data_IF_319558531119
#
_entry.id   IF_319558531119
#
_cell.length_a   1.000
_cell.length_b   1.000
_cell.length_c   1.000
_cell.angle_alpha   90.00
_cell.angle_beta   90.00
_cell.angle_gamma   90.00
#
_symmetry.space_group_name_H-M   'P 1'
#
loop_
_entity.id
_entity.type
_entity.pdbx_description
1 polymer ?
#
# COMPACT_ATOMS: atom_id res chain seq x y z
N UNK A 1 22.99 4.55 -20.79
CA UNK A 1 24.31 4.91 -21.21
C UNK A 1 25.16 4.35 -21.63
N UNK A 2 25.28 4.59 -23.18
CA UNK A 2 26.22 3.65 -24.37
C UNK A 2 27.85 4.35 -23.94
N UNK A 3 29.00 3.84 -23.31
CA UNK A 3 30.39 4.16 -23.85
C UNK A 3 30.98 3.32 -24.61
N UNK A 4 31.19 4.06 -25.65
CA UNK A 4 31.88 3.50 -26.64
C UNK A 4 33.32 3.67 -26.29
N UNK A 5 34.22 2.80 -26.62
CA UNK A 5 36.03 2.42 -26.23
C UNK A 5 36.22 1.55 -27.27
N UNK A 6 37.46 2.04 -28.03
CA UNK A 6 38.43 0.69 -28.46
C UNK A 6 37.38 0.03 -29.55
N UNK A 7 36.44 0.39 -30.44
CA UNK A 7 35.56 -0.41 -31.00
C UNK A 7 34.51 -0.96 -30.34
N UNK A 8 34.64 -1.33 -29.04
CA UNK A 8 33.34 -1.95 -27.74
C UNK A 8 32.48 -0.95 -27.38
N UNK A 9 30.81 -1.29 -27.03
CA UNK A 9 30.12 -0.74 -27.21
C UNK A 9 29.95 -1.18 -25.59
N UNK A 10 29.94 -0.11 -24.55
CA UNK A 10 29.67 -0.71 -23.22
C UNK A 10 28.06 0.18 -22.54
N UNK A 11 26.94 -1.08 -22.52
CA UNK A 11 26.08 -0.56 -21.63
C UNK A 11 25.92 -0.18 -20.26
N UNK A 12 25.97 1.13 -19.49
CA UNK A 12 25.51 1.05 -18.72
C UNK A 12 24.24 1.50 -18.16
N UNK A 13 23.33 0.78 -17.76
CA UNK A 13 22.14 0.86 -17.07
C UNK A 13 21.87 1.37 -15.71
N UNK A 14 22.01 2.67 -14.89
CA UNK A 14 21.54 2.67 -13.79
C UNK A 14 20.33 1.69 -13.13
N UNK A 15 20.56 1.17 -11.92
CA UNK A 15 19.51 0.28 -11.38
C UNK A 15 18.29 1.30 -11.24
N UNK A 16 17.84 0.76 -11.53
CA UNK A 16 15.96 1.61 -11.40
C UNK A 16 14.96 0.14 -12.08
N UNK A 17 13.56 0.32 -11.64
CA UNK A 17 12.43 0.23 -12.43
C UNK A 17 12.85 0.04 -13.96
N UNK A 18 12.33 -0.64 -14.68
CA UNK A 18 12.77 -1.09 -16.26
C UNK A 18 12.02 0.10 -17.09
N UNK A 19 10.88 0.28 -16.93
CA UNK A 19 10.29 1.25 -17.42
C UNK A 19 9.45 2.35 -16.12
N UNK A 20 8.59 3.24 -16.52
CA UNK A 20 8.13 4.25 -15.70
C UNK A 20 6.59 3.73 -15.09
N UNK A 21 6.30 3.03 -16.14
CA UNK A 21 4.53 2.17 -16.12
C UNK A 21 4.72 1.39 -15.12
N UNK A 22 3.55 2.38 -13.93
CA UNK A 22 3.16 1.40 -12.31
C UNK A 22 1.85 1.71 -12.23
N UNK A 23 1.24 0.33 -12.33
CA UNK A 23 -0.28 0.36 -12.14
C UNK A 23 -0.42 0.23 -10.33
N UNK A 24 0.13 -0.59 -10.20
CA UNK A 24 0.02 -0.87 -8.45
C UNK A 24 1.45 -0.90 -7.66
N UNK A 25 1.01 -0.76 -6.27
CA UNK A 25 2.18 -1.23 -5.20
C UNK A 25 2.25 -2.17 -4.35
N UNK A 26 3.09 -2.81 -3.73
CA UNK A 26 2.59 -3.79 -2.95
C UNK A 26 3.74 -4.35 -2.32
N UNK A 27 4.01 -4.19 -0.90
CA UNK A 27 4.48 -4.97 0.19
C UNK A 27 4.73 -6.42 0.47
N UNK A 28 5.57 -7.38 0.58
CA UNK A 28 5.72 -8.41 0.87
C UNK A 28 7.43 -8.69 1.51
N UNK A 29 7.58 -9.17 2.24
CA UNK A 29 8.74 -10.14 2.95
C UNK A 29 9.77 -9.01 2.47
N UNK A 30 9.37 -7.84 3.02
CA UNK A 30 10.44 -6.56 2.86
C UNK A 30 11.16 -6.22 1.73
N UNK A 31 10.01 -6.27 0.57
CA UNK A 31 9.88 -6.26 -0.56
C UNK A 31 8.82 -5.61 -1.34
N UNK A 32 8.93 -4.28 -2.17
CA UNK A 32 8.26 -3.43 -2.96
C UNK A 32 8.43 -4.24 -4.10
N UNK A 33 7.35 -4.64 -4.09
CA UNK A 33 6.59 -4.87 -5.91
C UNK A 33 5.81 -3.84 -6.13
N UNK A 34 6.17 -3.60 -7.79
CA UNK A 34 6.08 -2.18 -8.11
C UNK A 34 5.45 -3.94 -9.81
N UNK A 35 3.72 -3.61 -10.01
CA UNK A 35 3.18 -4.18 -11.27
C UNK A 35 3.58 -2.55 -12.51
N UNK A 36 3.74 -3.57 -13.53
CA UNK A 36 4.15 -2.50 -14.29
C UNK A 36 2.59 -2.03 -15.55
N UNK A 37 1.55 -3.73 -15.55
CA UNK A 37 0.55 -3.35 -17.06
C UNK A 37 -0.43 -3.02 -16.21
N UNK A 38 -1.55 -2.94 -17.26
CA UNK A 38 -3.11 -3.15 -16.71
C UNK A 38 -4.01 -2.87 -17.55
N UNK A 39 -4.72 -1.49 -17.26
CA UNK A 39 -5.62 -1.21 -17.96
C UNK A 39 -5.80 0.40 -18.55
N UNK A 40 -6.54 0.58 -19.23
CA UNK A 40 -6.54 2.53 -19.74
C UNK A 40 -7.88 2.71 -18.65
N UNK A 41 -8.25 3.82 -18.65
CA UNK A 41 -9.61 4.21 -18.20
C UNK A 41 -10.45 3.91 -18.75
N UNK A 42 -10.65 3.53 -20.25
CA UNK A 42 -11.86 2.64 -20.83
C UNK A 42 -11.85 1.49 -20.50
N UNK A 43 -10.94 0.75 -19.66
CA UNK A 43 -11.38 -0.21 -19.19
C UNK A 43 -10.64 -1.59 -20.59
N UNK A 44 -9.59 -1.09 -21.26
CA UNK A 44 -9.18 -1.88 -22.26
C UNK A 44 -7.80 -2.41 -21.51
N UNK A 45 -7.63 -3.49 -22.31
CA UNK A 45 -5.81 -3.34 -22.23
C UNK A 45 -4.72 -3.01 -22.60
N UNK A 46 -3.87 -2.46 -21.75
CA UNK A 46 -2.61 -1.62 -22.44
C UNK A 46 -1.70 -3.29 -23.72
N UNK A 47 -2.02 -4.04 -22.96
CA UNK A 47 -0.72 -4.99 -23.59
C UNK A 47 0.99 -4.60 -23.15
N UNK A 48 1.04 -4.02 -21.82
CA UNK A 48 2.16 -3.57 -21.27
C UNK A 48 3.38 -5.24 -20.74
N UNK A 49 4.33 -5.55 -21.57
CA UNK A 49 5.07 -6.61 -21.35
C UNK A 49 6.24 -6.36 -20.52
N UNK A 50 5.96 -5.22 -19.50
CA UNK A 50 7.03 -4.99 -18.83
C UNK A 50 7.29 -5.73 -17.37
N UNK A 51 6.17 -6.28 -17.42
CA UNK A 51 6.15 -7.60 -16.09
C UNK A 51 5.79 -6.78 -14.73
N UNK A 52 6.82 -6.69 -13.62
CA UNK A 52 6.85 -6.78 -12.42
C UNK A 52 8.29 -5.59 -11.84
N UNK A 53 8.40 -5.22 -10.91
CA UNK A 53 10.05 -4.38 -10.26
C UNK A 53 9.51 -5.12 -8.87
N UNK A 54 11.36 -5.64 -8.48
CA UNK A 54 11.34 -5.55 -7.06
C UNK A 54 11.92 -4.20 -6.37
N UNK A 55 11.83 -3.97 -5.51
CA UNK A 55 12.82 -3.10 -4.65
C UNK A 55 13.17 -4.03 -3.57
N UNK A 56 14.64 -4.65 -3.39
CA UNK A 56 14.57 -5.44 -2.83
C UNK A 56 16.06 -5.16 -1.30
N UNK A 57 16.25 -5.42 -0.62
CA UNK A 57 17.22 -5.10 0.80
C UNK A 57 17.65 -3.58 0.72
N UNK A 58 16.20 -2.21 0.12
CA UNK A 58 16.49 -1.41 0.09
C UNK A 58 17.53 -0.41 -0.55
N UNK A 59 18.00 -1.09 -1.47
CA UNK A 59 19.36 -1.03 -2.00
C UNK A 59 19.22 -0.75 -3.91
N UNK A 60 18.04 -1.89 -4.14
CA UNK A 60 18.21 -1.95 -5.85
C UNK A 60 17.13 -2.46 -6.20
N UNK A 61 16.94 -2.09 -7.72
CA UNK A 61 15.58 -2.77 -8.24
C UNK A 61 15.82 -4.22 -8.95
N UNK A 62 15.08 -5.02 -8.79
CA UNK A 62 15.13 -6.41 -9.89
C UNK A 62 13.75 -6.63 -10.65
N UNK A 63 13.98 -6.61 -11.97
CA UNK A 63 12.97 -6.38 -13.14
C UNK A 63 12.65 -7.83 -13.60
N UNK A 64 11.58 -8.56 -13.73
CA UNK A 64 10.97 -9.73 -13.89
C UNK A 64 9.95 -9.22 -15.26
N UNK A 65 10.91 -9.82 -16.27
CA UNK A 65 9.69 -9.83 -17.39
C UNK A 65 10.14 -10.95 -18.06
N UNK A 66 9.82 -11.07 -19.12
CA UNK A 66 10.09 -12.50 -20.63
C UNK A 66 11.48 -12.82 -20.88
N UNK A 67 12.05 -11.23 -21.04
CA UNK A 67 13.63 -11.06 -21.57
C UNK A 67 14.87 -11.64 -20.16
N UNK A 68 14.32 -10.78 -19.05
CA UNK A 68 15.31 -11.25 -18.01
C UNK A 68 14.82 -11.65 -17.21
N UNK A 69 14.07 -12.74 -17.10
CA UNK A 69 13.93 -14.07 -16.10
C UNK A 69 12.63 -14.78 -16.77
N UNK A 70 12.70 -16.10 -15.97
CA UNK A 70 11.68 -17.12 -16.43
C UNK A 70 10.20 -16.64 -16.21
N UNK A 71 9.81 -15.89 -16.45
CA UNK A 71 8.73 -14.93 -16.65
C UNK A 71 7.67 -15.55 -17.59
N UNK A 72 6.39 -15.66 -17.68
CA UNK A 72 5.85 -15.86 -19.00
C UNK A 72 5.63 -14.70 -19.95
N UNK A 73 5.66 -14.92 -21.35
CA UNK A 73 5.24 -13.94 -22.13
C UNK A 73 3.89 -13.67 -22.43
N UNK A 74 3.19 -12.88 -21.09
CA UNK A 74 2.09 -12.52 -20.57
C UNK A 74 2.27 -10.53 -20.27
N UNK A 75 0.94 -10.21 -20.84
CA UNK A 75 1.17 -8.83 -20.74
C UNK A 75 0.09 -8.16 -19.31
N UNK A 76 0.35 -7.22 -18.82
CA UNK A 76 -0.67 -6.60 -17.99
C UNK A 76 -0.74 -7.24 -16.49
N UNK A 77 0.12 -6.84 -15.85
CA UNK A 77 -0.02 -7.43 -14.09
C UNK A 77 -1.03 -6.21 -13.68
N UNK A 78 -1.86 -6.78 -13.61
CA UNK A 78 -2.73 -5.73 -12.82
C UNK A 78 -2.97 -5.57 -11.01
N UNK A 79 -3.09 -6.84 -10.71
CA UNK A 79 -2.78 -6.91 -9.21
C UNK A 79 -1.67 -7.96 -8.20
N UNK A 80 -1.17 -7.76 -7.17
CA UNK A 80 -0.24 -8.67 -6.47
C UNK A 80 -0.97 -9.19 -5.14
N UNK A 81 -1.12 -10.49 -4.48
CA UNK A 81 -1.18 -10.49 -2.89
C UNK A 81 -0.15 -11.48 -2.82
N UNK A 82 0.74 -11.90 -1.32
CA UNK A 82 1.45 -12.66 -1.01
C UNK A 82 0.67 -13.35 -0.16
N UNK A 83 0.64 -14.68 -0.27
CA UNK A 83 0.59 -15.52 0.95
C UNK A 83 1.57 -16.16 1.63
N UNK A 84 1.43 -15.90 3.02
CA UNK A 84 2.53 -16.31 3.74
C UNK A 84 2.63 -18.04 3.94
N UNK A 85 1.61 -18.12 4.14
CA UNK A 85 1.22 -19.95 4.44
C UNK A 85 1.38 -20.98 2.89
N UNK A 86 1.71 -20.43 1.94
CA UNK A 86 2.30 -21.03 0.87
C UNK A 86 3.70 -20.41 0.32
N UNK A 87 3.58 -19.52 0.66
CA UNK A 87 4.94 -18.58 0.21
C UNK A 87 5.46 -18.12 -1.15
N UNK A 88 4.36 -17.81 -1.63
CA UNK A 88 4.16 -17.70 -3.13
C UNK A 88 3.64 -16.05 -3.09
N UNK A 89 3.97 -15.50 -4.52
CA UNK A 89 3.31 -14.11 -4.62
C UNK A 89 2.24 -14.42 -5.93
N UNK A 90 0.91 -14.09 -5.74
CA UNK A 90 0.00 -14.46 -6.52
C UNK A 90 0.04 -12.94 -7.14
N UNK A 91 0.07 -12.86 -8.61
CA UNK A 91 -0.35 -12.05 -9.71
C UNK A 91 -1.37 -11.98 -10.59
N UNK A 92 -2.54 -11.30 -10.43
CA UNK A 92 -3.74 -11.34 -11.46
C UNK A 92 -2.99 -10.58 -12.78
N UNK A 93 -3.65 -10.99 -13.72
CA UNK A 93 -3.67 -10.28 -15.41
C UNK A 93 -4.58 -10.34 -15.81
N UNK A 94 -4.60 -9.27 -16.60
CA UNK A 94 -5.93 -8.18 -17.76
C UNK A 94 -5.73 -9.16 -18.57
N UNK A 95 -6.23 -10.29 -18.81
CA UNK A 95 -6.09 -11.67 -20.27
C UNK A 95 -5.41 -12.63 -20.08
N UNK A 96 -4.70 -12.82 -18.83
CA UNK A 96 -3.92 -14.51 -18.91
C UNK A 96 -3.70 -14.71 -17.16
N UNK A 97 -5.38 -14.72 -16.88
CA UNK A 97 -5.45 -15.17 -15.55
C UNK A 97 -4.93 -14.85 -14.49
N UNK A 98 -4.43 -15.80 -13.50
CA UNK A 98 -3.66 -16.06 -12.42
C UNK A 98 -2.54 -16.39 -12.69
N UNK A 99 -1.21 -15.86 -12.20
CA UNK A 99 0.29 -16.16 -11.67
C UNK A 99 0.15 -16.56 -10.79
N UNK A 100 0.84 -18.02 -10.35
CA UNK A 100 1.91 -17.93 -9.08
C UNK A 100 2.98 -18.23 -9.40
N UNK A 101 4.04 -17.33 -8.25
CA UNK A 101 5.58 -17.15 -8.14
C UNK A 101 5.72 -17.69 -6.84
N UNK A 102 7.19 -18.56 -6.82
CA UNK A 102 7.44 -19.31 -5.71
C UNK A 102 8.62 -18.92 -5.63
N UNK A 103 9.40 -19.44 -4.54
CA UNK A 103 10.67 -19.11 -3.85
C UNK A 103 11.39 -19.74 -4.85
N UNK A 104 11.54 -20.74 -5.71
CA UNK A 104 12.09 -21.45 -6.42
C UNK A 104 12.15 -20.44 -7.79
N UNK A 105 12.11 -19.41 -7.71
CA UNK A 105 11.67 -18.42 -9.28
C UNK A 105 11.02 -19.12 -10.09
N UNK A 106 10.26 -19.92 -9.69
CA UNK A 106 8.86 -21.16 -10.67
C UNK A 106 7.83 -20.23 -10.50
N UNK A 107 7.61 -20.02 -12.17
CA UNK A 107 6.02 -19.52 -12.57
C UNK A 107 5.36 -20.28 -12.83
N UNK A 108 3.95 -20.27 -12.17
CA UNK A 108 2.94 -21.24 -13.09
C UNK A 108 1.64 -20.37 -13.22
N UNK A 109 1.04 -20.58 -14.45
CA UNK A 109 -0.10 -19.89 -14.79
C UNK A 109 -1.24 -20.50 -14.46
N UNK A 110 -2.30 -20.23 -14.06
CA UNK A 110 -3.90 -20.67 -13.36
C UNK A 110 -4.76 -19.52 -14.21
N UNK A 111 -5.14 -20.75 -15.52
CA UNK A 111 -6.60 -19.80 -16.08
C UNK A 111 -7.19 -20.81 -16.55
N UNK A 112 -8.55 -20.44 -17.48
CA UNK A 112 -9.39 -21.05 -17.34
C UNK A 112 -9.16 -22.85 -18.26
N UNK A 113 -7.93 -23.36 -18.38
CA UNK A 113 -7.81 -24.39 -18.93
C UNK A 113 -7.10 -25.21 -17.97
N UNK A 114 -7.05 -24.90 -16.98
CA UNK A 114 -6.18 -25.55 -15.65
C UNK A 114 -7.18 -25.45 -14.30
N UNK A 115 -7.79 -24.60 -14.38
CA UNK A 115 -8.75 -23.95 -12.67
C UNK A 115 -10.36 -23.82 -13.63
N UNK A 116 -10.60 -23.47 -12.23
CA UNK A 116 -12.73 -23.13 -12.77
C UNK A 116 -12.63 -21.86 -12.88
N UNK A 117 -11.85 -21.08 -13.54
CA UNK A 117 -11.70 -19.65 -13.87
C UNK A 117 -12.30 -19.56 -14.93
N UNK A 118 -13.71 -18.53 -15.32
CA UNK A 118 -14.11 -18.02 -16.68
C UNK A 118 -13.56 -17.56 -17.30
N UNK A 119 -12.65 -16.49 -16.59
CA UNK A 119 -12.21 -15.77 -17.18
C UNK A 119 -10.43 -15.58 -17.44
N UNK A 120 -9.48 -14.79 -18.24
CA UNK A 120 -8.25 -14.85 -18.09
C UNK A 120 -8.14 -13.10 -17.27
N UNK A 121 -9.19 -12.55 -16.85
CA UNK A 121 -9.04 -11.38 -16.06
C UNK A 121 -9.32 -11.22 -14.61
N UNK A 122 -7.97 -10.92 -13.77
CA UNK A 122 -8.14 -10.99 -12.60
C UNK A 122 -7.37 -9.90 -12.02
N UNK A 123 -8.33 -8.93 -11.09
CA UNK A 123 -8.19 -7.56 -10.88
C UNK A 123 -8.18 -7.34 -9.55
N UNK A 124 -8.39 -8.12 -8.91
CA UNK A 124 -8.66 -7.82 -6.99
C UNK A 124 -8.11 -9.54 -6.55
N UNK A 125 -6.88 -9.05 -5.78
CA UNK A 125 -6.19 -10.53 -4.96
C UNK A 125 -6.75 -9.88 -3.57
N UNK A 126 -6.55 -10.39 -2.59
CA UNK A 126 -6.18 -11.06 -0.95
C UNK A 126 -6.39 -12.33 -0.22
N UNK A 127 -5.35 -12.00 0.84
CA UNK A 127 -5.57 -13.56 1.22
C UNK A 127 -6.07 -13.50 2.97
N UNK A 128 -6.73 -14.47 3.25
CA UNK A 128 -7.10 -14.18 4.55
C UNK A 128 -6.83 -14.69 5.54
N UNK A 129 -6.73 -14.66 6.98
CA UNK A 129 -6.15 -15.15 7.99
C UNK A 129 -6.20 -16.77 8.60
N UNK A 130 -7.13 -17.40 7.38
CA UNK A 130 -7.03 -18.93 7.13
C UNK A 130 -5.33 -19.12 5.94
N UNK A 131 -5.30 -18.12 5.28
CA UNK A 131 -4.22 -18.46 4.27
C UNK A 131 -5.05 -18.57 2.89
N UNK A 132 -6.75 -18.41 2.92
CA UNK A 132 -7.25 -18.56 1.49
C UNK A 132 -6.77 -17.06 0.62
N UNK A 133 -6.55 -17.55 -0.30
CA UNK A 133 -6.69 -16.50 -1.99
C UNK A 133 -7.55 -16.28 -2.20
N UNK A 134 -8.45 -15.17 -2.11
CA UNK A 134 -9.53 -15.04 -2.44
C UNK A 134 -9.73 -13.80 -3.84
N UNK A 135 -9.55 -13.83 -4.78
CA UNK A 135 -9.74 -12.75 -6.39
C UNK A 135 -10.85 -12.73 -6.60
N UNK A 136 -11.52 -11.20 -7.15
CA UNK A 136 -11.80 -10.94 -7.72
C UNK A 136 -11.86 -11.30 -9.31
N UNK A 137 -13.10 -11.59 -10.47
CA UNK A 137 -12.33 -11.79 -12.21
C UNK A 137 -13.77 -11.13 -12.88
N UNK A 138 -13.48 -10.51 -14.07
CA UNK A 138 -14.47 -10.60 -14.71
C UNK A 138 -15.36 -11.17 -15.57
N UNK A 139 -16.97 -11.40 -15.11
CA UNK A 139 -17.22 -12.01 -16.25
C UNK A 139 -17.19 -11.39 -17.14
N UNK A 140 -17.07 -12.34 -18.45
CA UNK A 140 -17.31 -12.17 -20.01
C UNK A 140 -18.72 -11.83 -20.29
N UNK A 141 -19.00 -11.05 -21.05
CA UNK A 141 -20.42 -10.82 -21.82
C UNK A 141 -20.82 -11.45 -22.44
N UNK A 142 -20.22 -11.88 -23.60
CA UNK A 142 -20.26 -13.05 -24.70
C UNK A 142 -19.45 -14.47 -24.26
N UNK A 143 -19.39 -14.73 -23.35
CA UNK A 143 -19.03 -16.00 -22.82
C UNK A 143 -20.96 -16.82 -22.67
N UNK A 144 -21.03 -17.69 -22.97
CA UNK A 144 -22.43 -18.66 -22.43
C UNK A 144 -22.01 -19.14 -21.14
N UNK A 145 -20.92 -18.98 -20.43
CA UNK A 145 -20.68 -19.08 -19.52
C UNK A 145 -21.31 -18.43 -17.87
N UNK A 146 -22.12 -19.31 -17.47
CA UNK A 146 -22.68 -18.82 -15.58
C UNK A 146 -21.51 -18.81 -14.98
N UNK A 147 -20.76 -17.53 -14.58
CA UNK A 147 -19.47 -17.49 -13.86
C UNK A 147 -19.84 -17.07 -12.69
N UNK A 148 -18.31 -17.37 -12.08
CA UNK A 148 -18.30 -16.91 -10.66
C UNK A 148 -17.81 -15.38 -10.88
N UNK A 149 -18.22 -14.33 -9.89
CA UNK A 149 -17.49 -13.05 -9.89
C UNK A 149 -16.50 -13.21 -8.74
N UNK A 150 -16.48 -13.88 -7.95
CA UNK A 150 -15.71 -14.41 -6.93
C UNK A 150 -14.65 -15.49 -6.67
N UNK A 151 -13.74 -15.52 -6.22
CA UNK A 151 -12.82 -16.90 -6.31
C UNK A 151 -12.30 -16.97 -5.30
N UNK A 152 -12.32 -18.31 -4.59
CA UNK A 152 -11.17 -18.48 -3.69
C UNK A 152 -10.70 -19.87 -3.83
N UNK A 153 -9.39 -19.51 -3.25
CA UNK A 153 -7.97 -20.82 -3.89
C UNK A 153 -7.64 -21.15 -1.90
N UNK A 154 -8.38 -22.18 -1.43
CA UNK A 154 -7.37 -22.51 0.00
C UNK A 154 -5.67 -22.73 -0.34
N UNK A 155 -5.29 -23.02 0.94
CA UNK A 155 -3.87 -23.51 1.40
C UNK A 155 -3.84 -24.73 0.83
N UNK A 156 -4.92 -25.83 0.64
CA UNK A 156 -5.05 -27.13 0.24
C UNK A 156 -5.18 -27.07 -1.37
N UNK A 157 -5.41 -26.35 -2.25
CA UNK A 157 -5.61 -25.68 -2.84
C UNK A 157 -6.68 -26.63 -4.01
N UNK A 158 -7.48 -26.04 -2.95
CA UNK A 158 -9.45 -26.41 -3.36
C UNK A 158 -9.99 -25.09 -4.07
N UNK A 159 -10.39 -24.73 -5.09
CA UNK A 159 -10.96 -24.31 -5.57
C UNK A 159 -12.85 -24.03 -5.47
N UNK A 160 -13.16 -22.99 -5.27
CA UNK A 160 -14.56 -22.61 -5.15
C UNK A 160 -14.85 -21.00 -5.90
N UNK A 161 -15.86 -21.14 -6.42
CA UNK A 161 -16.74 -19.93 -7.28
C UNK A 161 -17.63 -19.28 -6.53
N UNK A 162 -18.06 -18.11 -6.46
CA UNK A 162 -18.79 -17.38 -5.82
C UNK A 162 -19.19 -16.49 -7.16
N UNK A 163 -21.16 -16.51 -7.30
CA UNK A 163 -21.89 -15.33 -8.01
C UNK A 163 -22.86 -14.73 -7.41
N UNK A 164 -22.15 -13.23 -8.02
CA UNK A 164 -22.98 -12.22 -7.17
C UNK A 164 -24.07 -11.83 -7.37
N UNK A 165 -25.60 -11.92 -7.28
CA UNK A 165 -27.04 -11.87 -7.62
C UNK A 165 -27.50 -10.83 -8.37
N UNK A 166 -27.10 -9.87 -8.64
CA UNK A 166 -27.05 -9.00 -9.52
C UNK A 166 -26.64 -8.80 -10.90
N UNK A 167 -27.33 -8.69 -12.80
CA UNK A 167 -26.76 -9.00 -13.34
C UNK A 167 -25.49 -7.57 -12.90
N UNK A 168 -24.12 -8.18 -13.82
CA UNK A 168 -23.00 -7.70 -13.67
C UNK A 168 -22.21 -7.08 -15.24
N UNK A 169 -24.03 -7.21 -16.20
CA UNK A 169 -23.82 -6.55 -17.78
C UNK A 169 -23.09 -5.17 -17.46
N UNK A 170 -21.93 -4.98 -17.94
CA UNK A 170 -20.89 -3.90 -18.05
C UNK A 170 -20.20 -3.24 -16.52
N UNK A 171 -20.22 -4.01 -15.88
CA UNK A 171 -20.09 -3.70 -14.30
C UNK A 171 -18.72 -4.67 -14.38
N UNK A 172 -17.16 -3.98 -14.14
CA UNK A 172 -16.00 -4.99 -13.84
C UNK A 172 -15.51 -5.00 -12.41
N UNK A 173 -15.39 -6.08 -12.22
CA UNK A 173 -14.51 -6.09 -10.99
C UNK A 173 -13.29 -5.64 -10.47
N UNK A 174 -12.99 -4.45 -9.82
CA UNK A 174 -11.60 -4.34 -10.19
C UNK A 174 -10.44 -3.99 -9.05
N UNK A 175 -11.33 -4.19 -8.08
CA UNK A 175 -10.64 -4.66 -6.59
C UNK A 175 -11.44 -5.49 -5.70
N UNK A 176 -11.02 -5.93 -4.94
CA UNK A 176 -11.27 -6.66 -4.06
C UNK A 176 -9.88 -6.56 -2.66
N UNK A 177 -10.86 -6.43 -1.32
CA UNK A 177 -10.26 -6.35 -0.18
C UNK A 177 -10.84 -7.02 0.90
N UNK A 178 -10.48 -7.44 1.42
CA UNK A 178 -10.68 -8.45 3.05
C UNK A 178 -10.81 -7.73 4.00
N UNK A 179 -11.82 -7.20 4.97
CA UNK A 179 -11.90 -6.62 6.54
C UNK A 179 -11.30 -7.57 7.42
N UNK A 180 -11.57 -7.25 8.86
CA UNK A 180 -11.26 -8.23 10.00
C UNK A 180 -11.94 -9.28 10.44
N UNK A 181 -13.04 -8.97 9.58
CA UNK A 181 -14.69 -9.68 9.44
C UNK A 181 -14.38 -10.88 8.38
N UNK A 182 -13.92 -10.57 7.70
CA UNK A 182 -13.75 -11.60 6.59
C UNK A 182 -14.33 -11.44 5.37
N UNK A 183 -15.33 -10.16 5.37
CA UNK A 183 -16.58 -9.95 4.26
C UNK A 183 -15.52 -9.14 3.22
N UNK A 184 -15.71 -9.42 1.95
CA UNK A 184 -15.00 -9.34 0.45
C UNK A 184 -15.72 -7.73 0.51
N UNK A 185 -14.77 -6.99 0.49
CA UNK A 185 -15.25 -5.27 -0.31
C UNK A 185 -14.74 -5.39 -1.44
N UNK A 186 -15.57 -5.49 -2.38
CA UNK A 186 -14.93 -4.68 -4.03
C UNK A 186 -15.93 -3.71 -4.58
N UNK A 187 -15.52 -3.02 -5.13
CA UNK A 187 -15.47 -2.22 -6.29
C UNK A 187 -15.56 -2.67 -7.63
N UNK A 188 -16.46 -2.19 -8.20
CA UNK A 188 -17.05 -2.42 -10.06
C UNK A 188 -16.57 -1.01 -10.23
N UNK A 189 -16.87 -1.12 -11.99
CA UNK A 189 -16.40 -0.05 -12.78
C UNK A 189 -16.66 -0.40 -13.91
N UNK A 190 -17.03 0.18 -14.82
CA UNK A 190 -17.31 0.05 -16.44
C UNK A 190 -17.83 1.33 -17.37
N UNK A 191 -17.61 0.91 -18.72
CA UNK A 191 -18.25 2.12 -19.34
C UNK A 191 -19.36 2.88 -19.20
N UNK A 192 -19.35 4.16 -19.48
CA UNK A 192 -20.67 4.83 -18.78
C UNK A 192 -21.60 5.04 -17.63
N UNK A 193 -20.31 5.14 -16.66
CA UNK A 193 -20.53 5.77 -15.81
C UNK A 193 -21.06 4.77 -14.32
N UNK A 194 -21.03 3.48 -14.67
CA UNK A 194 -21.58 2.55 -13.58
C UNK A 194 -20.56 1.66 -12.58
N UNK A 195 -20.18 3.02 -11.75
CA UNK A 195 -19.58 2.46 -10.59
C UNK A 195 -20.30 2.22 -9.30
N UNK A 196 -19.47 1.21 -8.60
CA UNK A 196 -20.35 1.45 -6.69
C UNK A 196 -19.20 0.24 -6.33
N UNK A 197 -19.83 0.14 -5.19
CA UNK A 197 -19.41 -0.65 -3.77
C UNK A 197 -20.20 -1.55 -3.73
N UNK A 198 -19.45 -3.26 -3.09
CA UNK A 198 -20.47 -4.20 -2.73
C UNK A 198 -19.53 -4.89 -1.76
N UNK A 199 -20.06 -5.48 -0.94
CA UNK A 199 -19.75 -6.21 0.35
C UNK A 199 -20.91 -7.66 0.14
N UNK A 200 -19.73 -8.40 0.01
CA UNK A 200 -20.11 -9.97 0.19
C UNK A 200 -19.37 -10.71 1.19
N UNK A 201 -20.43 -11.86 1.92
CA UNK A 201 -19.74 -13.10 2.41
C UNK A 201 -20.39 -14.24 2.31
N UNK A 202 -19.10 -14.72 1.92
CA UNK A 202 -19.64 -16.41 1.66
C UNK A 202 -20.52 -16.90 2.31
N UNK A 203 -20.36 -16.89 3.84
CA UNK A 203 -21.06 -17.57 4.92
C UNK A 203 -22.81 -17.34 4.85
N UNK A 204 -23.56 -17.72 4.33
CA UNK A 204 -25.31 -17.42 3.95
C UNK A 204 -25.24 -16.60 2.65
N UNK A 205 -23.97 -16.67 1.49
CA UNK A 205 -24.07 -15.73 0.26
C UNK A 205 -24.78 -14.52 0.47
N UNK A 206 -24.39 -13.59 1.49
CA UNK A 206 -24.88 -12.06 1.82
C UNK A 206 -24.08 -11.28 1.15
N UNK A 207 -25.04 -10.33 0.35
CA UNK A 207 -24.30 -8.97 -0.17
C UNK A 207 -24.98 -7.67 -0.19
N UNK A 208 -24.54 -6.98 -0.58
CA UNK A 208 -24.80 -5.35 -0.07
C UNK A 208 -24.10 -4.81 -1.41
N UNK A 209 -24.93 -4.00 -1.71
CA UNK A 209 -24.45 -2.46 -2.95
C UNK A 209 -24.56 -1.18 -1.84
N UNK A 210 -23.60 -0.23 -2.48
CA UNK A 210 -24.08 0.88 -1.50
C UNK A 210 -23.93 2.19 -2.70
N UNK A 211 -24.76 3.12 -2.53
CA UNK A 211 -24.52 4.53 -2.77
C UNK A 211 -24.31 5.32 -2.19
N UNK A 212 -25.01 6.92 -2.56
CA UNK A 212 -24.70 8.37 -1.80
C UNK A 212 -25.96 7.97 -0.55
N UNK A 213 -26.76 6.98 -0.71
CA UNK A 213 -27.59 7.25 0.36
C UNK A 213 -27.44 6.42 1.60
N UNK A 214 -26.02 5.64 1.44
CA UNK A 214 -25.58 4.61 2.17
C UNK A 214 -24.36 5.93 2.89
N UNK A 215 -23.93 6.90 2.55
CA UNK A 215 -23.28 7.75 2.85
C UNK A 215 -21.53 7.80 2.24
N UNK A 216 -21.89 7.36 0.98
CA UNK A 216 -20.60 7.49 0.13
C UNK A 216 -20.85 8.72 -0.54
N UNK A 217 -19.58 9.28 -0.59
CA UNK A 217 -19.28 10.95 -1.14
C UNK A 217 -19.75 10.97 -2.39
N UNK A 218 -19.19 10.23 -3.42
CA UNK A 218 -20.08 9.72 -4.79
C UNK A 218 -19.48 7.75 -5.18
N UNK A 219 -20.23 7.93 -6.36
CA UNK A 219 -20.78 7.03 -6.34
C UNK A 219 -19.21 6.01 -7.60
N UNK A 220 -18.59 7.02 -8.28
CA UNK A 220 -16.83 6.31 -8.73
C UNK A 220 -16.22 5.86 -7.18
N UNK A 221 -15.84 5.18 -6.93
CA UNK A 221 -15.08 4.18 -6.17
C UNK A 221 -13.97 4.22 -6.62
N UNK A 222 -12.88 4.70 -6.36
CA UNK A 222 -11.24 4.89 -6.87
C UNK A 222 -10.38 3.21 -6.42
N UNK A 223 -10.58 3.71 -4.51
CA UNK A 223 -9.92 2.43 -4.10
C UNK A 223 -10.59 2.22 -2.70
N UNK A 224 -10.19 1.01 -2.25
CA UNK A 224 -11.08 0.43 -0.70
C UNK A 224 -8.68 -0.14 -0.03
N UNK A 225 -8.81 0.56 1.31
CA UNK A 225 -8.40 0.21 2.47
C UNK A 225 -8.93 0.03 2.95
N UNK A 226 -8.35 -1.33 4.36
CA UNK A 226 -8.66 -1.74 5.61
C UNK A 226 -7.40 -1.02 6.17
N UNK A 227 -7.63 -0.12 7.37
CA UNK A 227 -6.70 0.36 8.13
C UNK A 227 -6.46 -0.66 9.76
N UNK A 228 -5.40 -0.07 10.26
CA UNK A 228 -5.00 -1.17 11.68
C UNK A 228 -5.91 -1.47 12.66
N UNK A 229 -6.84 -0.51 12.62
CA UNK A 229 -8.31 -0.66 13.41
C UNK A 229 -9.17 -1.32 13.08
N UNK A 230 -9.33 -1.54 11.81
CA UNK A 230 -10.30 -2.44 10.51
C UNK A 230 -11.77 -1.58 10.06
N UNK A 231 -10.86 -0.06 10.31
CA UNK A 231 -12.20 0.75 9.37
C UNK A 231 -11.34 0.63 8.22
N UNK A 232 -12.94 0.41 7.60
CA UNK A 232 -12.95 0.04 5.51
C UNK A 232 -12.84 1.52 4.87
N UNK A 233 -11.72 2.22 4.53
CA UNK A 233 -11.99 3.79 3.82
C UNK A 233 -12.12 3.28 2.54
N UNK A 234 -12.95 4.15 2.18
CA UNK A 234 -12.98 4.78 0.81
C UNK A 234 -12.74 5.88 0.01
N UNK A 235 -11.83 5.61 -1.01
CA UNK A 235 -11.55 6.94 -1.59
C UNK A 235 -12.50 6.62 -3.01
N UNK A 236 -13.21 7.96 -3.26
CA UNK A 236 -14.35 8.56 -4.03
C UNK A 236 -13.41 9.29 -5.07
N UNK A 237 -14.61 9.61 -6.56
CA UNK A 237 -14.21 10.63 -7.05
C UNK A 237 -14.57 11.82 -6.63
N UNK A 238 -15.24 12.25 -5.42
CA UNK A 238 -15.58 13.59 -4.64
C UNK A 238 -15.21 13.16 -3.28
N UNK A 239 -14.23 13.08 -2.63
CA UNK A 239 -13.67 12.81 -1.50
C UNK A 239 -13.62 11.61 -0.98
N UNK A 240 -13.31 11.57 0.58
CA UNK A 240 -13.09 9.74 1.25
C UNK A 240 -14.65 9.58 2.27
N UNK A 241 -15.02 8.34 2.44
CA UNK A 241 -15.63 8.01 3.54
C UNK A 241 -14.89 6.61 4.42
N UNK A 242 -15.31 6.35 5.65
CA UNK A 242 -15.12 5.36 6.07
C UNK A 242 -16.27 4.44 7.13
N UNK A 243 -15.85 3.25 6.88
CA UNK A 243 -16.92 2.37 7.55
C UNK A 243 -16.21 1.75 8.48
N UNK A 244 -16.84 2.23 10.17
CA UNK A 244 -16.03 2.34 11.43
C UNK A 244 -16.40 0.95 11.60
N UNK A 245 -17.33 -0.10 11.36
CA UNK A 245 -18.06 -0.90 12.01
C UNK A 245 -18.36 -2.16 11.26
N UNK A 246 -17.01 -2.82 10.61
CA UNK A 246 -17.37 -4.12 9.94
C UNK A 246 -18.29 -5.39 10.27
N UNK A 247 -18.57 -5.40 11.56
CA UNK A 247 -19.63 -6.61 11.47
C UNK A 247 -21.02 -6.14 11.64
N UNK A 248 -21.64 -4.59 11.15
CA UNK A 248 -22.69 -4.36 10.63
C UNK A 248 -22.47 -4.46 9.01
N UNK A 249 -21.71 -4.61 8.01
CA UNK A 249 -21.62 -4.38 6.53
C UNK A 249 -22.64 -4.55 5.74
N UNK A 250 -24.00 -5.11 6.31
CA UNK A 250 -25.24 -5.49 5.79
C UNK A 250 -26.32 -4.43 6.20
N UNK A 251 -26.07 -3.90 7.30
CA UNK A 251 -26.89 -2.88 7.57
C UNK A 251 -26.53 -1.21 8.13
N UNK A 252 -24.91 -1.12 8.16
CA UNK A 252 -24.70 0.24 9.12
C UNK A 252 -24.30 1.00 7.52
N UNK A 253 -23.93 1.90 7.71
CA UNK A 253 -23.83 3.48 6.84
C UNK A 253 -22.08 3.88 6.86
N UNK A 254 -21.57 4.16 5.82
CA UNK A 254 -20.85 4.96 6.03
C UNK A 254 -20.39 6.55 6.42
N UNK A 255 -19.28 6.65 6.78
CA UNK A 255 -19.17 8.29 7.84
C UNK A 255 -18.18 9.13 6.66
N UNK A 256 -18.61 10.06 6.50
CA UNK A 256 -17.35 11.09 6.08
C UNK A 256 -16.84 11.70 7.43
N UNK A 257 -15.40 11.92 7.28
CA UNK A 257 -14.88 12.66 7.91
C UNK A 257 -14.94 14.03 7.31
N UNK A 258 -15.02 14.58 8.78
CA UNK A 258 -14.59 15.98 8.92
C UNK A 258 -13.39 16.82 9.32
N UNK A 259 -12.68 17.42 8.04
CA UNK A 259 -11.88 18.38 8.43
C UNK A 259 -12.09 20.20 8.15
N UNK A 260 -12.27 21.08 9.28
CA UNK A 260 -12.03 22.10 8.81
C UNK A 260 -13.83 22.67 8.63
N UNK A 261 -14.85 21.28 9.26
CA UNK A 261 -15.82 21.82 8.82
C UNK A 261 -16.47 21.32 7.74
N UNK A 262 -15.64 20.70 7.19
CA UNK A 262 -16.34 20.26 5.98
C UNK A 262 -15.98 19.08 5.27
N UNK A 263 -16.38 17.85 4.96
CA UNK A 263 -16.28 16.71 4.16
C UNK A 263 -14.91 16.54 3.89
N UNK A 264 -13.60 15.79 4.54
CA UNK A 264 -12.58 15.90 4.46
C UNK A 264 -12.51 15.39 2.80
N UNK A 265 -11.55 16.52 2.05
CA UNK A 265 -11.15 16.53 0.65
C UNK A 265 -12.43 16.71 -0.29
N UNK A 266 -13.34 17.42 0.13
CA UNK A 266 -14.57 17.14 -0.53
C UNK A 266 -14.82 17.57 -2.39
N UNK A 267 -14.82 17.21 -3.18
CA UNK A 267 -14.70 17.16 -4.53
C UNK A 267 -13.72 17.02 -4.83
N UNK A 268 -12.34 16.22 -4.36
CA UNK A 268 -11.64 16.10 -4.97
C UNK A 268 -11.29 14.71 -4.97
N UNK A 269 -10.76 13.87 -6.11
CA UNK A 269 -10.77 12.94 -6.94
C UNK A 269 -9.70 12.09 -5.87
N UNK A 270 -9.92 11.10 -5.08
CA UNK A 270 -8.98 10.27 -4.16
C UNK A 270 -8.75 9.13 -5.13
N UNK A 271 -7.46 9.30 -5.44
CA UNK A 271 -7.02 7.80 -5.99
C UNK A 271 -6.99 6.45 -5.50
N UNK A 272 -6.00 6.64 -4.13
CA UNK A 272 -5.50 5.33 -3.22
C UNK A 272 -5.36 6.42 -1.73
N UNK A 273 -5.58 5.35 -0.71
CA UNK A 273 -5.42 5.24 0.45
C UNK A 273 -4.53 4.21 1.23
N UNK A 274 -3.76 4.43 2.25
CA UNK A 274 -2.47 4.01 2.88
C UNK A 274 -2.43 4.60 4.29
N UNK A 275 -2.48 3.45 5.04
CA UNK A 275 -2.34 3.16 6.66
C UNK A 275 -0.77 3.24 6.66
N UNK A 276 -0.24 3.87 7.42
CA UNK A 276 1.40 3.46 8.00
C UNK A 276 1.49 2.95 9.91
N UNK A 277 2.71 2.91 9.94
CA UNK A 277 2.98 2.71 11.29
C UNK A 277 2.00 3.05 12.57
N UNK A 278 1.51 4.59 12.16
CA UNK A 278 0.88 4.75 13.49
C UNK A 278 0.16 4.99 12.42
N UNK A 279 -1.24 4.47 12.51
CA UNK A 279 -2.43 4.34 11.51
C UNK A 279 -2.72 5.70 11.04
N UNK A 280 -1.98 6.85 10.65
CA UNK A 280 -1.52 7.91 9.45
C UNK A 280 -2.32 7.26 8.73
N UNK A 281 -3.32 8.42 7.89
CA UNK A 281 -3.52 8.16 6.17
C UNK A 281 -3.01 9.18 5.31
N UNK A 282 -2.48 8.22 4.57
CA UNK A 282 -1.88 8.84 3.43
C UNK A 282 -2.73 8.66 2.19
N UNK A 283 -3.12 9.84 1.71
CA UNK A 283 -4.24 10.18 0.75
C UNK A 283 -3.78 10.57 -0.85
N UNK A 284 -3.23 9.67 -1.71
CA UNK A 284 -3.28 9.84 -3.25
C UNK A 284 -4.52 10.85 -4.01
N UNK A 285 -4.38 11.75 -4.46
CA UNK A 285 -5.20 12.66 -5.13
C UNK A 285 -4.71 12.89 -6.88
N UNK A 286 -5.57 13.28 -7.59
CA UNK A 286 -5.02 13.80 -8.75
C UNK A 286 -4.97 15.36 -8.59
N UNK A 287 -4.40 15.63 -7.44
CA UNK A 287 -3.53 17.01 -7.24
C UNK A 287 -2.51 17.08 -6.37
N UNK A 288 -2.31 15.49 -5.80
CA UNK A 288 -1.52 15.28 -4.80
C UNK A 288 -1.47 14.11 -3.72
N UNK A 289 -0.48 14.89 -3.03
CA UNK A 289 -0.75 13.72 -1.84
C UNK A 289 -1.00 14.38 -0.11
N UNK A 290 -1.81 13.90 0.48
CA UNK A 290 -1.61 14.25 1.47
C UNK A 290 -1.48 13.04 2.92
N UNK A 291 -1.27 14.01 3.62
CA UNK A 291 -0.94 12.83 5.40
C UNK A 291 -2.24 13.51 6.36
N UNK A 292 -2.91 12.99 6.54
CA UNK A 292 -3.58 12.92 7.95
C UNK A 292 -3.08 12.46 9.23
N UNK A 293 -3.37 12.02 10.10
CA UNK A 293 -3.38 11.87 11.20
C UNK A 293 -4.51 10.67 11.12
N UNK A 294 -4.67 10.04 12.18
CA UNK A 294 -5.17 8.33 12.57
C UNK A 294 -6.77 9.07 12.16
N UNK A 295 -7.49 9.73 12.56
CA UNK A 295 -8.58 10.31 12.49
C UNK A 295 -9.72 11.30 12.02
N UNK A 296 -8.32 11.72 10.92
CA UNK A 296 -8.21 13.11 10.19
C UNK A 296 -8.97 14.36 10.74
N UNK A 297 -9.26 14.33 12.07
CA UNK A 297 -8.78 15.37 12.59
C UNK A 297 -7.90 16.78 11.80
N UNK A 298 -6.86 16.33 11.49
CA UNK A 298 -5.69 17.12 10.96
C UNK A 298 -4.61 16.92 9.85
N UNK A 299 -4.82 17.64 8.90
CA UNK A 299 -3.60 17.46 7.87
C UNK A 299 -2.35 17.70 8.28
N UNK A 300 -1.31 16.87 8.47
CA UNK A 300 -0.43 16.72 9.16
C UNK A 300 0.80 17.51 8.07
N UNK A 301 0.27 16.79 6.25
CA UNK A 301 1.02 17.60 5.49
C UNK A 301 0.44 17.63 4.32
N UNK A 302 0.90 18.40 3.03
CA UNK A 302 0.59 18.26 1.48
C UNK A 302 1.57 18.49 0.64
N UNK A 303 1.74 17.57 -0.46
CA UNK A 303 3.19 17.89 -1.02
C UNK A 303 2.33 17.44 -2.94
N UNK A 304 2.74 18.35 -3.72
CA UNK A 304 2.77 18.77 -4.53
C UNK A 304 3.83 18.67 -5.59
N UNK A 305 3.78 18.86 -6.76
CA UNK A 305 5.13 19.57 -7.61
C UNK A 305 5.38 20.54 -7.61
N UNK A 306 4.80 21.55 -6.61
CA UNK A 306 5.74 23.20 -6.51
C UNK A 306 6.15 23.01 -5.10
N UNK A 307 5.74 22.08 -4.32
CA UNK A 307 6.42 22.45 -2.81
C UNK A 307 7.44 21.11 -2.08
N UNK A 308 7.62 20.13 -3.10
CA UNK A 308 8.22 18.75 -3.39
C UNK A 308 8.68 18.09 -4.73
N UNK A 309 9.67 17.56 -4.06
CA UNK A 309 10.22 16.58 -5.37
C UNK A 309 8.97 15.61 -6.20
N UNK A 310 8.22 15.52 -5.20
CA UNK A 310 7.13 14.84 -6.34
C UNK A 310 6.68 14.70 -7.94
N UNK A 311 7.24 13.87 -8.74
CA UNK A 311 6.99 13.76 -9.84
C UNK A 311 5.93 13.83 -10.98
N UNK A 312 4.66 13.90 -10.77
CA UNK A 312 3.46 14.36 -10.46
C UNK A 312 2.26 14.51 -9.80
N UNK A 313 1.57 15.32 -9.90
CA UNK A 313 0.29 15.52 -8.74
C UNK A 313 -0.30 14.27 -8.65
N UNK A 314 -0.52 13.16 -9.70
CA UNK A 314 -1.92 12.42 -10.15
C UNK A 314 -0.41 11.36 -9.63
N UNK A 315 -1.30 10.96 -8.15
CA UNK A 315 -1.22 9.79 -7.47
C UNK A 315 -1.69 8.59 -7.64
N UNK A 316 -1.04 7.25 -8.11
CA UNK A 316 -1.71 6.00 -8.77
C UNK A 316 -1.76 4.75 -7.96
N UNK A 317 -0.87 4.85 -6.89
CA UNK A 317 -0.64 3.64 -5.42
C UNK A 317 0.41 4.76 -4.89
N UNK A 318 0.26 3.93 -3.73
CA UNK A 318 1.43 3.71 -2.55
C UNK A 318 1.13 2.88 -1.85
N UNK A 319 2.08 2.45 -1.53
CA UNK A 319 2.64 1.53 -0.33
C UNK A 319 3.98 1.68 0.44
N UNK A 320 3.25 1.40 1.95
CA UNK A 320 4.69 1.44 2.85
C UNK A 320 5.37 0.31 2.45
N UNK A 321 6.87 0.31 2.87
CA UNK A 321 7.63 -0.87 3.66
C UNK A 321 7.45 -0.90 4.73
N UNK A 322 6.89 -1.85 5.10
CA UNK A 322 6.53 -2.08 6.69
C UNK A 322 7.74 -1.52 7.88
N UNK A 323 8.75 -2.27 7.60
CA UNK A 323 9.91 -2.16 8.35
C UNK A 323 10.48 -1.36 8.47
N UNK A 324 10.34 -0.47 7.23
CA UNK A 324 11.19 0.46 7.34
C UNK A 324 10.10 2.16 7.53
N UNK A 325 9.54 2.13 7.14
CA UNK A 325 7.71 3.42 7.59
C UNK A 325 8.26 4.02 5.74
N UNK A 326 8.96 3.48 5.13
CA UNK A 326 9.67 4.31 3.95
C UNK A 326 8.01 4.35 2.88
N UNK A 327 8.08 5.32 2.64
CA UNK A 327 6.50 5.33 1.47
C UNK A 327 6.62 5.35 -0.15
N UNK A 328 6.28 4.51 -0.95
CA UNK A 328 6.59 4.19 -1.95
C UNK A 328 5.24 4.83 -2.65
N UNK A 329 5.69 5.84 -3.65
CA UNK A 329 4.61 6.72 -4.29
C UNK A 329 4.92 6.34 -5.54
N UNK A 330 3.90 5.85 -6.56
CA UNK A 330 3.82 6.02 -7.66
C UNK A 330 2.83 6.70 -8.51
N UNK A 331 3.27 7.07 -9.34
CA UNK A 331 2.70 8.12 -10.14
C UNK A 331 2.61 8.31 -11.72
N UNK A 332 1.76 9.09 -12.48
CA UNK A 332 2.07 8.53 -13.91
C UNK A 332 3.23 9.16 -14.39
N UNK A 333 4.12 10.03 -13.67
CA UNK A 333 5.68 9.57 -13.86
C UNK A 333 6.96 9.11 -13.06
N UNK A 334 6.52 8.37 -12.56
CA UNK A 334 7.01 7.02 -12.07
C UNK A 334 7.44 6.84 -10.83
N UNK A 335 8.22 5.92 -10.10
CA UNK A 335 8.14 5.67 -8.47
C UNK A 335 9.19 6.89 -7.49
N UNK A 336 8.52 7.21 -6.80
CA UNK A 336 9.21 7.71 -5.98
C UNK A 336 9.45 7.49 -4.44
N UNK A 337 10.16 7.82 -3.57
CA UNK A 337 10.40 7.11 -1.98
C UNK A 337 10.20 8.33 -1.24
N UNK A 338 9.64 8.28 -0.20
CA UNK A 338 9.62 9.18 1.02
C UNK A 338 9.47 8.38 2.35
N UNK A 339 10.52 8.90 3.27
CA UNK A 339 10.93 8.28 4.73
C UNK A 339 10.19 8.77 5.34
N UNK A 340 8.68 8.87 6.10
CA UNK A 340 8.06 9.48 6.71
C UNK A 340 8.68 9.12 8.55
N UNK A 341 8.33 9.51 9.29
CA UNK A 341 8.58 9.39 10.59
C UNK A 341 7.97 8.53 11.72
N UNK A 342 7.17 7.46 10.63
CA UNK A 342 6.43 6.32 11.48
C UNK A 342 6.93 5.49 10.70
N UNK A 343 6.99 4.46 11.23
CA UNK A 343 7.64 2.61 11.08
C UNK A 343 6.21 1.91 11.50
N UNK A 344 6.50 0.49 11.07
CA UNK A 344 5.44 -0.84 11.82
C UNK A 344 5.94 -0.55 13.30
N UNK A 345 4.92 -1.30 14.04
CA UNK A 345 5.97 -1.41 15.50
C UNK A 345 6.04 -2.44 15.50
N UNK A 346 7.18 -2.52 16.68
CA UNK A 346 7.86 -3.62 16.91
C UNK A 346 7.64 -4.79 18.17
N UNK A 347 7.01 -5.92 18.45
CA UNK A 347 6.24 -6.44 19.59
C UNK A 347 7.43 -6.29 21.09
N UNK A 348 8.83 -6.23 20.48
CA UNK A 348 9.66 -5.84 21.94
C UNK A 348 10.72 -4.85 21.28
N UNK A 349 11.76 -4.09 22.10
CA UNK A 349 12.68 -3.29 22.19
C UNK A 349 14.03 -4.02 21.51
N UNK A 350 13.90 -5.10 21.01
CA UNK A 350 15.40 -6.01 20.49
C UNK A 350 15.65 -5.19 19.50
N UNK A 351 15.58 -4.61 18.89
CA UNK A 351 16.32 -3.98 17.48
C UNK A 351 15.88 -2.65 17.13
N UNK A 352 15.98 -2.06 18.50
CA UNK A 352 15.65 -0.69 18.91
C UNK A 352 17.32 0.17 18.37
N UNK A 353 17.05 1.09 17.19
CA UNK A 353 18.60 1.27 17.20
C UNK A 353 18.56 3.21 16.44
N UNK A 354 19.43 3.65 16.59
CA UNK A 354 20.00 5.32 16.45
C UNK A 354 20.33 5.51 15.35
N UNK A 355 19.46 6.19 14.23
CA UNK A 355 20.24 6.36 12.99
C UNK A 355 19.95 8.16 12.50
N UNK A 356 21.04 8.93 11.70
CA UNK A 356 22.24 8.39 11.42
C UNK A 356 22.62 8.95 13.10
N UNK A 357 23.70 7.71 13.01
CA UNK A 357 24.99 7.53 13.97
C UNK A 357 26.19 7.91 13.75
N UNK A 358 27.22 8.44 14.24
CA UNK A 358 27.27 9.91 14.06
C UNK A 358 26.47 10.61 13.58
N UNK A 359 25.86 11.91 13.92
CA UNK A 359 25.07 12.97 13.19
C UNK A 359 25.94 13.72 12.94
N UNK A 360 26.63 14.51 11.85
CA UNK A 360 27.34 15.31 11.06
C UNK A 360 26.71 16.63 11.26
N UNK A 361 28.03 17.77 11.27
CA UNK A 361 27.31 18.72 11.76
C UNK A 361 26.50 19.96 10.69
N UNK A 362 26.33 19.38 9.15
CA UNK A 362 25.67 19.89 8.55
C UNK A 362 24.44 19.00 8.43
N UNK A 363 24.17 17.79 9.28
CA UNK A 363 23.11 17.30 8.99
C UNK A 363 21.85 18.32 9.32
N UNK A 364 20.81 18.28 8.25
CA UNK A 364 19.79 19.11 8.43
C UNK A 364 18.48 18.09 8.59
N UNK A 365 18.76 16.63 8.63
CA UNK A 365 17.47 16.16 8.54
C UNK A 365 17.36 15.46 10.14
N UNK A 366 16.17 14.35 10.20
CA UNK A 366 15.76 13.73 11.68
C UNK A 366 16.77 12.82 12.02
N UNK A 367 17.13 12.86 13.09
CA UNK A 367 17.60 11.63 14.13
C UNK A 367 16.49 10.69 14.38
N UNK A 368 16.23 9.62 13.53
CA UNK A 368 15.29 8.37 13.79
C UNK A 368 16.06 7.55 15.11
N UNK A 369 14.88 7.14 16.06
CA UNK A 369 14.81 6.10 16.98
C UNK A 369 13.89 5.12 16.23
N UNK A 370 14.41 4.03 15.84
CA UNK A 370 13.39 2.94 15.01
C UNK A 370 13.48 1.63 15.94
N UNK A 371 12.63 1.37 15.34
CA UNK A 371 12.38 -0.23 16.01
C UNK A 371 11.71 -0.74 17.45
N UNK A 372 11.06 0.26 17.86
CA UNK A 372 10.74 0.37 18.83
C UNK A 372 9.01 0.31 19.03
N UNK A 373 8.35 0.04 19.59
CA UNK A 373 6.58 -0.42 20.29
C UNK A 373 5.89 1.07 19.81
N UNK A 374 4.61 1.17 19.52
CA UNK A 374 3.78 2.61 18.98
C UNK A 374 3.75 3.07 20.70
N UNK A 375 3.34 4.43 20.41
CA UNK A 375 3.89 5.15 21.86
C UNK A 375 4.86 5.10 22.71
N UNK A 376 5.78 4.24 22.25
CA UNK A 376 7.03 4.04 23.50
C UNK A 376 7.71 5.67 23.52
N UNK A 377 7.65 5.71 24.96
CA UNK A 377 8.67 6.95 25.85
C UNK A 377 9.95 7.31 25.32
N UNK A 378 9.74 8.09 24.06
CA UNK A 378 11.66 8.50 24.04
C UNK A 378 12.35 9.63 24.69
N UNK A 379 13.21 9.62 25.39
CA UNK A 379 13.90 10.68 26.50
C UNK A 379 15.41 10.76 25.63
N UNK A 380 15.20 11.97 25.85
CA UNK A 380 16.75 12.29 25.06
C UNK A 380 17.53 13.27 26.16
N UNK A 381 18.30 12.63 26.83
CA UNK A 381 19.65 13.68 27.98
C UNK A 381 20.56 14.06 27.43
N UNK A 382 21.22 15.26 28.37
CA UNK A 382 23.23 14.96 28.52
C UNK A 382 23.73 13.89 28.64
N UNK A 383 24.74 13.79 29.07
CA UNK A 383 25.43 12.69 30.16
C UNK A 383 25.43 12.77 31.74
N UNK A 384 25.08 14.49 31.32
CA UNK A 384 24.49 14.35 33.49
C UNK A 384 23.21 14.09 33.74
N UNK A 385 22.29 13.56 32.22
CA UNK A 385 21.18 12.77 32.21
C UNK A 385 20.45 13.89 32.70
N UNK A 386 20.30 15.36 33.11
CA UNK A 386 19.26 16.49 32.26
C UNK A 386 18.65 16.19 31.26
N UNK A 387 17.01 16.10 31.14
CA UNK A 387 16.50 15.80 29.89
C UNK A 387 16.47 17.23 29.01
N UNK A 388 16.64 16.65 27.92
CA UNK A 388 16.82 18.27 26.08
C UNK A 388 15.61 17.75 25.65
N UNK A 389 14.92 16.67 25.58
CA UNK A 389 14.30 16.40 24.69
C UNK A 389 13.00 15.04 25.07
N UNK A 390 11.72 15.14 24.98
CA UNK A 390 10.81 14.28 25.23
C UNK A 390 9.79 14.15 24.07
N UNK A 391 9.61 12.69 23.55
CA UNK A 391 8.45 12.13 22.83
C UNK A 391 8.13 10.88 22.50
N UNK A 392 7.04 10.75 22.07
CA UNK A 392 6.30 9.62 21.74
C UNK A 392 6.84 8.78 20.40
N UNK A 393 6.92 7.73 20.14
CA UNK A 393 7.12 6.90 18.54
C UNK A 393 5.69 6.87 18.04
N UNK A 394 5.74 6.83 16.61
CA UNK A 394 4.82 6.95 16.37
C UNK A 394 4.68 5.84 15.10
N UNK A 395 3.83 4.67 15.74
CA UNK A 395 4.22 3.51 15.06
C UNK A 395 5.80 3.11 15.84
N UNK A 396 6.53 2.14 14.82
CA UNK A 396 7.76 1.86 15.82
C UNK A 396 9.11 2.62 14.90
N UNK A 397 8.39 4.42 14.97
CA UNK A 397 9.81 5.48 15.13
C UNK A 397 9.42 6.26 15.91
N UNK A 398 10.08 6.80 16.95
CA UNK A 398 10.49 8.29 17.01
C UNK A 398 11.79 9.07 16.35
N UNK A 399 11.37 10.51 15.97
CA UNK A 399 12.20 12.02 15.46
C UNK A 399 12.66 12.76 16.21
N UNK A 400 13.85 13.23 16.13
CA UNK A 400 14.24 14.54 16.86
C UNK A 400 14.73 14.95 15.84
N UNK A 401 14.50 16.35 15.59
CA UNK A 401 15.12 17.33 15.07
C UNK A 401 16.55 18.02 15.31
N UNK A 402 17.03 17.66 16.52
CA UNK A 402 18.01 18.34 17.20
C UNK A 402 17.51 19.55 18.11
N UNK A 403 16.40 19.75 18.25
CA UNK A 403 15.93 21.34 18.34
C UNK A 403 15.25 21.03 19.81
N UNK A 404 15.42 21.30 21.38
CA UNK A 404 14.54 21.39 21.95
C UNK A 404 12.79 21.86 21.90
N UNK A 405 12.50 22.07 22.84
CA UNK A 405 10.79 22.21 23.28
C UNK A 405 11.40 23.91 23.26
N UNK A 406 12.22 24.83 23.42
CA UNK A 406 12.52 26.04 23.33
C UNK A 406 13.27 26.48 22.29
N UNK A 407 13.32 26.00 21.45
CA UNK A 407 14.09 26.06 20.33
C UNK A 407 15.85 26.43 19.93
N UNK A 408 15.97 25.92 21.64
CA UNK A 408 17.66 25.44 21.47
C UNK A 408 18.43 24.32 20.31
N UNK A 409 18.85 24.38 20.02
CA UNK A 409 19.66 23.47 18.97
C UNK A 409 20.82 22.56 20.11
N UNK A 410 20.68 20.76 19.65
CA UNK A 410 21.83 20.38 20.59
C UNK A 410 23.50 20.64 20.13
N UNK A 411 23.83 21.04 21.07
CA UNK A 411 25.73 21.23 21.17
C UNK A 411 26.10 20.03 20.75
N UNK A 412 27.33 19.80 19.68
CA UNK A 412 27.82 18.97 19.82
C UNK A 412 28.36 18.25 21.04
N UNK A 413 28.68 17.10 21.29
CA UNK A 413 28.52 15.94 22.30
C UNK A 413 27.82 14.92 22.30
N UNK A 414 27.58 14.12 23.06
CA UNK A 414 27.32 12.83 23.66
C UNK A 414 26.00 13.14 24.30
N UNK A 415 24.71 12.20 23.48
CA UNK A 415 23.24 12.17 24.21
C UNK A 415 23.28 11.08 24.56
N UNK A 416 22.44 10.54 25.89
CA UNK A 416 21.86 9.34 26.17
C UNK A 416 20.55 9.94 25.32
N UNK A 417 19.64 8.59 25.34
CA UNK A 417 17.94 8.13 24.46
C UNK A 417 17.71 7.25 25.11
N UNK A 418 16.81 7.28 26.48
CA UNK A 418 16.10 6.14 26.95
C UNK A 418 14.84 5.74 26.59
N UNK A 419 14.63 4.92 26.07
CA UNK A 419 13.13 4.41 25.70
C UNK A 419 12.51 3.62 26.56
N UNK A 420 11.42 3.51 27.02
CA UNK A 420 10.48 2.94 27.55
C UNK A 420 9.13 2.44 26.88
N UNK A 421 8.17 1.53 26.77
CA UNK A 421 7.06 0.60 26.58
C UNK A 421 6.37 1.69 27.36
N UNK A 422 5.19 1.80 26.89
CA UNK A 422 4.14 2.29 27.33
C UNK A 422 3.69 2.26 28.65
N UNK A 423 3.94 1.07 29.17
CA UNK A 423 3.69 0.26 30.42
C UNK A 423 4.67 0.44 31.38
N UNK A 424 6.21 0.95 30.78
CA UNK A 424 7.48 0.98 31.49
C UNK A 424 8.01 -0.31 31.59
N UNK A 425 7.56 -1.38 31.12
CA UNK A 425 8.03 -2.61 31.24
C UNK A 425 9.57 -3.24 30.67
N UNK A 426 9.77 -2.72 29.17
CA UNK A 426 10.57 -2.84 28.97
C UNK A 426 11.78 -1.53 28.16
N UNK A 427 12.74 -1.53 28.29
CA UNK A 427 13.71 -0.32 28.41
C UNK A 427 15.12 -0.57 26.98
N UNK A 428 15.08 0.21 26.14
CA UNK A 428 15.88 0.47 25.67
C UNK A 428 17.20 1.72 26.21
N UNK A 429 18.40 1.58 25.96
CA UNK A 429 19.18 2.65 26.28
C UNK A 429 20.13 2.77 24.83
N UNK A 430 20.31 4.04 23.91
CA UNK A 430 21.31 3.86 23.11
C UNK A 430 22.23 5.20 23.41
N UNK A 431 23.01 5.76 22.48
CA UNK A 431 23.99 7.25 22.16
C UNK A 431 23.78 8.01 21.45
N UNK A 432 23.58 9.10 20.97
CA UNK A 432 23.75 9.71 19.81
C UNK A 432 25.08 10.57 20.10
N UNK A 433 25.85 10.35 18.89
CA UNK A 433 27.38 11.70 18.86
C UNK A 433 26.64 12.54 17.75
N UNK A 434 26.72 13.75 18.46
CA UNK A 434 26.86 14.96 17.43
C UNK A 434 28.21 15.80 17.31
N UNK A 435 28.41 15.30 16.14
CA UNK A 435 30.31 15.79 15.86
C UNK A 435 30.09 16.91 15.65
N UNK A 436 31.60 17.79 15.56
CA UNK A 436 31.77 19.41 14.85
C UNK A 436 32.36 18.64 13.73
#
# INVERSE_FOLDING_TARGET
>A
LIRYNNGHYNNFSMNGPLSTSTFALYYYNNTILANAGGYNSSIQATYNYSGFYQFENQEKWVNYNRFNSNYPTIPDNVVSAYNPYDDSVYIGHFGAGLVSWNKSDKFIIHDTSNTILVTGIITGLDVDTKGTLWMSAWICFDCDQTGGSVYSKTKKGVWTSYTLTQSYEDKYLIQLKLDLRGNKWLRYGGSGLQYGLIVFNENGNQERHFSATDGLPDAVVNCIEVDKKGVVWIGTGKGLAGFYEPSQAFTGNFIKPIYNGFPILFDKNVTCIKSDGGNRKWVGTTEGLWLFNDDFSKAISFFDVNNSPLYSNNIIALEIHELTGELFIATDEGIISYRPDASEEQTDLKSAHIFPNPVKPDYAGLIAIDGLQDNAVVKITDTQGKLFYETKATGGTATWNMVNYAGIKAESGMYLVFVSTEDGGEKYVGKIAIVQ
#
